data_IF_906243265062
#
_entry.id   IF_906243265062
#
_cell.length_a   1.000
_cell.length_b   1.000
_cell.length_c   1.000
_cell.angle_alpha   90.00
_cell.angle_beta   90.00
_cell.angle_gamma   90.00
#
_symmetry.space_group_name_H-M   'P 1'
#
loop_
_entity.id
_entity.type
_entity.pdbx_description
1 polymer ?
#
# COMPACT_ATOMS: atom_id res chain seq x y z
N UNK A 1 4.66 21.99 0.13
CA UNK A 1 4.15 22.93 -1.26
C UNK A 1 2.71 21.87 -1.69
N UNK A 2 2.53 20.92 -1.58
CA UNK A 2 1.32 19.91 -1.70
C UNK A 2 0.10 21.25 -0.88
N UNK A 3 0.12 21.92 0.02
CA UNK A 3 -0.50 22.00 0.94
C UNK A 3 -1.26 23.81 -0.03
N UNK A 4 0.28 24.57 -0.29
CA UNK A 4 0.18 25.43 -1.05
C UNK A 4 -0.75 25.51 -2.53
N UNK A 5 -0.56 24.34 -2.95
CA UNK A 5 -1.12 23.92 -4.70
C UNK A 5 -2.85 23.41 -4.08
N UNK A 6 -3.14 22.71 -3.17
CA UNK A 6 -4.48 22.73 -2.83
C UNK A 6 -5.31 23.72 -2.36
N UNK A 7 -4.54 24.79 -1.75
CA UNK A 7 -4.92 25.85 -0.84
C UNK A 7 -5.33 26.87 -2.17
N UNK A 8 -4.47 27.23 -3.45
CA UNK A 8 -4.18 27.45 -4.70
C UNK A 8 -5.94 27.15 -5.51
N UNK A 9 -6.15 25.54 -5.05
CA UNK A 9 -7.70 24.96 -5.98
C UNK A 9 -7.06 24.44 -6.88
N UNK A 10 -5.95 23.68 -6.37
CA UNK A 10 -5.22 22.31 -7.25
C UNK A 10 -6.66 21.44 -7.20
N UNK A 11 -6.87 20.67 -8.17
CA UNK A 11 -7.94 19.42 -8.15
C UNK A 11 -7.03 18.08 -7.12
N UNK A 12 -7.51 17.70 -6.12
CA UNK A 12 -6.94 16.48 -5.47
C UNK A 12 -6.82 15.15 -6.14
N UNK A 13 -8.06 15.12 -7.06
CA UNK A 13 -8.22 13.88 -7.66
C UNK A 13 -7.76 14.22 -9.11
N UNK A 14 -6.98 15.57 -9.51
CA UNK A 14 -6.75 15.08 -11.02
C UNK A 14 -6.01 14.14 -11.72
N UNK A 15 -6.71 13.71 -12.64
CA UNK A 15 -6.19 12.64 -13.28
C UNK A 15 -4.58 12.73 -14.71
N UNK A 16 -4.37 12.10 -14.66
CA UNK A 16 -2.66 11.85 -15.48
C UNK A 16 -1.49 12.15 -14.65
N UNK A 17 -1.73 11.60 -13.55
CA UNK A 17 -0.12 10.93 -13.13
C UNK A 17 0.41 9.98 -13.70
N UNK A 18 1.41 9.50 -13.40
CA UNK A 18 2.50 8.85 -13.80
C UNK A 18 1.90 7.37 -14.29
N UNK A 19 1.57 6.75 -12.82
CA UNK A 19 1.10 5.54 -13.11
C UNK A 19 -0.70 5.35 -13.53
N UNK A 20 -0.74 4.77 -14.45
CA UNK A 20 -2.29 4.26 -14.97
C UNK A 20 -3.10 5.41 -15.23
N UNK A 21 -2.01 6.94 -15.15
CA UNK A 21 -3.51 8.29 -15.22
C UNK A 21 -4.04 8.08 -13.98
N UNK A 22 -3.65 7.89 -13.16
CA UNK A 22 -4.32 7.72 -11.88
C UNK A 22 -3.96 9.25 -11.21
N UNK A 23 -4.35 9.47 -9.83
CA UNK A 23 -4.89 10.29 -9.16
C UNK A 23 -3.15 10.86 -8.33
N UNK A 24 -2.94 12.64 -7.93
CA UNK A 24 -1.70 12.18 -7.63
C UNK A 24 -1.50 11.73 -6.00
N UNK A 25 -2.47 11.16 -5.53
CA UNK A 25 -2.32 10.35 -4.12
C UNK A 25 -1.58 8.82 -5.01
N UNK A 26 -2.44 8.30 -6.11
CA UNK A 26 -1.83 7.39 -7.31
C UNK A 26 -0.06 7.59 -7.45
N UNK A 27 0.34 8.35 -7.64
CA UNK A 27 1.66 8.57 -7.93
C UNK A 27 2.46 8.70 -6.64
N UNK A 28 2.01 9.07 -5.34
CA UNK A 28 2.63 9.36 -4.36
C UNK A 28 2.82 8.47 -3.52
N UNK A 29 1.99 7.41 -3.28
CA UNK A 29 2.13 6.09 -2.79
C UNK A 29 3.08 5.07 -3.97
N UNK A 30 2.84 5.26 -5.05
CA UNK A 30 4.07 4.17 -5.91
C UNK A 30 5.45 4.58 -5.88
N UNK A 31 5.44 6.09 -5.76
CA UNK A 31 7.19 6.67 -5.22
C UNK A 31 7.58 6.56 -4.20
N UNK A 32 6.55 5.82 -3.32
CA UNK A 32 6.90 6.03 -1.38
C UNK A 32 7.28 7.10 -1.11
N UNK A 33 6.44 8.02 -1.26
CA UNK A 33 5.94 9.70 -0.57
C UNK A 33 5.40 9.57 0.34
N UNK A 34 5.51 8.83 1.56
CA UNK A 34 4.73 8.38 2.60
C UNK A 34 3.87 10.08 2.98
N UNK A 35 5.02 11.58 3.36
CA UNK A 35 4.53 12.03 3.89
C UNK A 35 3.52 13.20 3.22
N UNK A 36 3.58 12.81 1.27
CA UNK A 36 2.97 13.60 0.51
C UNK A 36 1.62 12.63 0.48
N UNK A 37 1.55 11.38 0.26
CA UNK A 37 0.39 10.70 0.47
C UNK A 37 -0.52 10.68 1.71
N UNK A 38 -0.14 10.95 2.66
CA UNK A 38 -0.58 11.11 3.88
C UNK A 38 -1.18 12.24 4.07
N UNK A 39 -0.41 13.80 3.61
CA UNK A 39 -0.76 14.60 3.64
C UNK A 39 -2.39 14.86 2.27
N UNK A 40 -1.95 13.83 1.37
CA UNK A 40 -3.17 13.76 -0.01
C UNK A 40 -4.54 13.68 1.11
N UNK A 41 -4.11 12.44 1.65
CA UNK A 41 -5.54 11.40 2.13
C UNK A 41 -5.84 12.68 3.84
N UNK A 42 -5.11 13.26 4.53
CA UNK A 42 -5.95 14.18 5.42
C UNK A 42 -6.63 15.45 4.94
N UNK A 43 -6.00 15.54 3.38
CA UNK A 43 -6.91 16.70 2.59
C UNK A 43 -8.04 16.23 2.19
N UNK A 44 -8.57 14.93 2.34
CA UNK A 44 -9.76 14.27 1.84
C UNK A 44 -9.37 14.14 0.41
N UNK A 45 -8.27 13.57 -0.03
CA UNK A 45 -8.44 12.56 -1.25
C UNK A 45 -8.78 11.23 -0.68
N UNK A 46 -9.59 10.50 -2.02
CA UNK A 46 -10.28 9.38 -2.19
C UNK A 46 -9.08 8.14 -1.96
N UNK A 47 -8.99 7.62 -1.12
CA UNK A 47 -8.77 6.17 -0.64
C UNK A 47 -8.96 5.38 -1.78
N UNK A 48 -7.91 3.84 -1.93
CA UNK A 48 -8.57 2.73 -2.44
C UNK A 48 -7.68 1.84 -1.47
N UNK A 49 -8.03 0.41 -1.21
CA UNK A 49 -7.84 -0.37 -0.66
C UNK A 49 -6.04 -0.69 -0.61
N UNK A 50 -5.23 -0.29 -1.74
CA UNK A 50 -4.02 -0.75 -1.44
C UNK A 50 -3.34 0.74 -1.28
N UNK A 51 -4.16 1.63 -0.73
CA UNK A 51 -3.77 2.89 -0.41
C UNK A 51 -3.81 2.86 0.88
N UNK A 52 -4.67 2.26 1.70
CA UNK A 52 -4.61 2.28 3.05
C UNK A 52 -4.37 1.37 3.06
N UNK A 53 -3.25 0.22 2.78
CA UNK A 53 -2.31 -0.73 2.99
C UNK A 53 -1.49 0.32 3.36
N UNK A 54 -1.02 0.34 2.26
CA UNK A 54 0.35 1.46 1.99
C UNK A 54 0.66 2.30 3.18
N UNK A 55 -0.32 2.98 3.71
CA UNK A 55 -0.61 4.52 4.58
C UNK A 55 -0.67 3.85 6.02
N UNK A 56 -0.90 2.88 5.99
CA UNK A 56 -1.07 2.19 7.62
C UNK A 56 -2.40 2.25 8.02
N UNK A 57 -3.67 2.59 7.03
CA UNK A 57 -5.04 3.11 7.40
C UNK A 57 -6.02 1.71 7.68
N UNK A 58 -5.57 0.95 9.02
CA UNK A 58 -5.68 -0.09 9.37
C UNK A 58 -7.75 -0.14 9.54
N UNK A 59 -8.18 0.95 10.33
CA UNK A 59 -9.86 0.65 10.34
C UNK A 59 -10.39 1.01 8.85
N UNK A 60 -10.05 2.20 7.89
CA UNK A 60 -10.30 2.15 6.38
C UNK A 60 -10.34 0.66 5.84
N UNK A 61 -9.55 0.11 6.58
CA UNK A 61 -8.83 -1.64 5.70
C UNK A 61 -10.28 -2.27 6.11
N UNK A 62 -10.27 -2.31 7.56
CA UNK A 62 -11.42 -2.75 8.50
C UNK A 62 -12.64 -2.76 7.81
N UNK A 63 -13.24 -1.56 8.07
CA UNK A 63 -14.40 -1.01 6.99
C UNK A 63 -14.73 -1.55 5.55
N UNK A 64 -13.43 -1.65 4.72
CA UNK A 64 -13.43 -2.45 3.66
C UNK A 64 -13.65 -3.77 3.39
N UNK A 65 -13.42 -4.30 4.63
CA UNK A 65 -13.98 -6.01 4.59
C UNK A 65 -15.31 -6.45 5.38
N UNK A 66 -15.90 -5.47 5.89
CA UNK A 66 -17.50 -5.38 6.25
C UNK A 66 -18.17 -4.25 5.76
N UNK A 67 -18.22 -3.76 4.43
CA UNK A 67 -18.94 -2.77 3.48
C UNK A 67 -19.54 -4.01 2.54
N UNK A 68 -20.53 -3.02 1.57
CA UNK A 68 -21.05 -3.75 0.61
C UNK A 68 -20.91 -4.53 -0.46
N UNK A 69 -19.01 -4.40 -0.77
CA UNK A 69 -18.20 -4.83 -1.52
C UNK A 69 -17.14 -5.53 -1.00
N UNK A 70 -17.37 -6.57 -0.84
CA UNK A 70 -15.44 -7.19 -0.04
C UNK A 70 -14.59 -7.36 -1.03
N UNK A 71 -13.39 -6.86 -0.57
CA UNK A 71 -12.33 -7.61 -1.43
C UNK A 71 -12.15 -8.34 -2.32
N UNK A 72 -12.09 -8.82 -3.22
CA UNK A 72 -11.36 -9.39 -4.04
C UNK A 72 -9.61 -10.65 -3.53
N UNK A 73 -9.71 -11.50 -3.76
CA UNK A 73 -7.95 -11.96 -3.34
C UNK A 73 -7.23 -11.29 -3.97
N UNK A 74 -6.93 -10.43 -5.47
CA UNK A 74 -6.36 -10.09 -6.03
C UNK A 74 -6.27 -9.10 -5.44
N UNK A 75 -7.19 -8.67 -5.00
CA UNK A 75 -7.00 -6.71 -4.59
C UNK A 75 -6.22 -6.77 -3.08
N UNK A 76 -6.84 -7.70 -2.29
CA UNK A 76 -6.28 -8.42 -0.90
C UNK A 76 -4.64 -8.35 -1.56
N UNK A 77 -4.12 -9.60 -2.44
CA UNK A 77 -3.13 -9.85 -2.52
C UNK A 77 -1.92 -8.23 -2.58
N UNK A 78 -2.21 -7.42 -3.83
CA UNK A 78 -2.02 -6.48 -4.03
C UNK A 78 -1.83 -5.45 -2.68
N UNK A 79 -3.10 -5.19 -1.89
CA UNK A 79 -3.13 -4.75 -0.96
C UNK A 79 -1.98 -4.70 0.37
N UNK A 80 -1.73 -6.27 0.42
CA UNK A 80 -0.64 -6.89 1.31
C UNK A 80 0.51 -6.17 0.60
N UNK A 81 0.95 -6.51 -0.62
CA UNK A 81 2.40 -6.33 -0.71
C UNK A 81 2.42 -4.76 -1.09
N UNK A 82 1.59 -3.76 -0.98
CA UNK A 82 1.70 -2.41 -0.58
C UNK A 82 1.78 -2.05 0.80
N UNK A 83 0.99 -2.98 1.50
CA UNK A 83 1.45 -2.20 2.70
C UNK A 83 2.86 -3.35 3.39
N UNK A 84 3.69 -4.11 2.73
CA UNK A 84 4.74 -4.08 3.04
C UNK A 84 5.62 -3.48 1.99
N UNK A 85 5.64 -2.66 1.39
CA UNK A 85 6.08 -1.87 0.67
C UNK A 85 6.22 -0.52 1.30
N UNK A 86 5.07 -0.22 2.13
CA UNK A 86 4.99 1.11 3.37
C UNK A 86 5.36 0.82 4.65
N UNK A 87 6.24 -0.58 4.96
CA UNK A 87 6.43 -1.10 6.33
C UNK A 87 5.22 -0.79 7.32
N UNK A 88 4.22 -1.16 6.61
CA UNK A 88 3.14 -1.04 7.26
C UNK A 88 2.51 -2.67 7.96
N UNK A 89 3.18 -3.07 9.25
CA UNK A 89 3.18 -4.64 9.45
C UNK A 89 1.70 -5.00 10.28
N UNK A 90 1.06 -3.85 10.94
CA UNK A 90 -0.16 -4.11 11.32
C UNK A 90 -1.69 -4.30 10.12
N UNK A 91 -1.11 -3.67 9.27
CA UNK A 91 -1.99 -3.93 7.99
C UNK A 91 -2.09 -5.25 7.38
N UNK A 92 -0.46 -5.85 6.97
CA UNK A 92 0.09 -6.66 6.49
C UNK A 92 -0.05 -7.79 7.20
N UNK A 93 -0.41 -7.83 8.92
CA UNK A 93 -0.81 -8.99 9.34
C UNK A 93 -2.62 -9.17 9.04
N UNK A 94 -3.39 -8.25 9.19
CA UNK A 94 -4.60 -8.16 8.82
C UNK A 94 -4.55 -9.02 7.31
N UNK A 95 -3.87 -8.19 6.45
CA UNK A 95 -4.44 -8.74 5.57
C UNK A 95 -3.84 -9.97 4.92
N UNK A 96 -2.97 -11.03 5.49
CA UNK A 96 -2.56 -11.97 5.68
C UNK A 96 -3.56 -12.82 6.12
N UNK A 97 -4.37 -12.48 7.45
CA UNK A 97 -5.35 -13.14 7.71
C UNK A 97 -6.13 -13.42 6.97
N UNK A 98 -6.51 -12.94 5.68
CA UNK A 98 -7.48 -12.38 5.03
C UNK A 98 -7.19 -13.45 3.33
N UNK A 99 -6.45 -14.26 3.46
CA UNK A 99 -5.47 -15.16 2.26
C UNK A 99 -5.19 -14.16 1.23
N UNK A 100 -3.93 -13.42 1.82
CA UNK A 100 -2.76 -12.56 0.90
C UNK A 100 -1.95 -13.74 0.21
N UNK A 101 -1.70 -13.65 -0.85
CA UNK A 101 -0.14 -14.17 -0.92
C UNK A 101 1.28 -13.58 -0.65
N UNK A 102 1.57 -14.26 0.69
CA UNK A 102 1.97 -13.80 1.06
C UNK A 102 4.05 -13.66 0.21
N UNK A 103 3.86 -14.43 -0.73
CA UNK A 103 4.84 -14.87 -2.32
C UNK A 103 4.40 -14.17 -3.30
N UNK A 104 3.35 -13.18 -4.06
CA UNK A 104 3.31 -12.40 -4.79
C UNK A 104 4.16 -11.76 -5.47
N UNK A 105 4.49 -12.16 -6.57
CA UNK A 105 5.96 -10.72 -7.76
C UNK A 105 4.77 -9.69 -7.78
N UNK A 106 4.78 -8.79 -6.88
CA UNK A 106 4.27 -7.89 -7.46
C UNK A 106 5.54 -7.02 -8.22
N UNK A 107 4.84 -5.41 -8.23
CA UNK A 107 5.55 -4.66 -8.77
C UNK A 107 6.42 -4.14 -8.94
N UNK A 108 7.61 -3.81 -9.98
CA UNK A 108 9.22 -3.92 -9.69
C UNK A 108 9.92 -5.48 -9.41
N UNK A 109 8.60 -6.70 -9.92
CA UNK A 109 9.40 -7.86 -9.77
C UNK A 109 9.89 -8.17 -8.66
N UNK A 110 9.23 -7.18 -7.54
CA UNK A 110 10.06 -8.09 -5.97
C UNK A 110 8.53 -8.90 -5.54
N UNK A 111 8.54 -9.79 -4.44
CA UNK A 111 7.83 -10.62 -3.47
C UNK A 111 7.88 -9.62 -2.25
N UNK A 112 6.97 -9.43 -1.07
CA UNK A 112 6.38 -8.74 0.09
C UNK A 112 7.88 -8.55 0.82
N UNK A 113 8.36 -9.40 0.77
CA UNK A 113 10.03 -9.48 1.73
C UNK A 113 10.90 -8.80 1.27
N UNK A 114 11.14 -8.36 0.04
CA UNK A 114 12.27 -7.27 -0.44
C UNK A 114 12.01 -6.21 -1.03
N UNK A 115 10.67 -6.39 -0.93
CA UNK A 115 9.95 -4.96 -0.76
C UNK A 115 9.91 -4.15 0.63
N UNK A 116 10.07 -4.96 1.60
CA UNK A 116 9.74 -4.87 2.88
C UNK A 116 10.97 -4.26 3.43
N UNK A 117 12.22 -5.02 2.97
CA UNK A 117 13.44 -4.57 3.07
C UNK A 117 14.10 -2.84 2.59
N UNK A 118 13.17 -2.92 1.83
CA UNK A 118 13.36 -1.32 1.30
C UNK A 118 12.80 -0.44 2.23
N UNK A 119 11.81 -0.47 3.21
CA UNK A 119 11.56 -0.01 4.52
C UNK A 119 12.40 -0.15 5.61
N UNK A 120 12.70 0.71 6.19
CA UNK A 120 13.45 0.71 7.26
C UNK A 120 12.80 -0.23 8.61
N UNK A 121 11.84 -0.72 8.52
CA UNK A 121 11.17 -1.36 9.52
C UNK A 121 11.62 -3.01 9.31
N UNK A 122 12.51 -3.43 10.38
CA UNK A 122 13.31 -4.61 10.51
C UNK A 122 11.86 -5.50 11.20
N UNK A 123 10.70 -5.15 12.26
CA UNK A 123 9.83 -5.95 12.48
C UNK A 123 9.07 -6.75 11.59
N UNK A 124 8.80 -5.91 10.78
CA UNK A 124 7.93 -6.11 9.34
C UNK A 124 9.04 -7.64 8.98
N UNK A 125 10.28 -6.96 8.35
CA UNK A 125 11.02 -8.24 7.68
C UNK A 125 10.77 -9.38 8.60
N UNK A 126 11.17 -9.61 9.64
CA UNK A 126 11.29 -10.15 10.84
C UNK A 126 10.10 -11.63 10.71
N UNK A 127 8.80 -10.64 10.84
CA UNK A 127 7.66 -11.20 10.80
C UNK A 127 7.69 -11.79 9.83
N UNK A 128 7.26 -11.27 8.47
CA UNK A 128 7.45 -11.65 7.05
C UNK A 128 8.15 -13.45 7.18
N UNK A 129 9.48 -13.18 7.33
CA UNK A 129 9.98 -14.27 7.67
C UNK A 129 9.79 -15.94 8.44
N UNK A 130 9.55 -14.81 9.41
CA UNK A 130 8.76 -16.24 10.35
C UNK A 130 7.36 -16.52 9.63
N UNK A 131 7.09 -16.25 9.45
CA UNK A 131 5.45 -15.95 8.08
C UNK A 131 6.01 -17.24 6.87
N UNK A 132 7.35 -17.66 6.68
CA UNK A 132 7.63 -18.75 5.15
C UNK A 132 7.83 -17.74 3.72
N UNK A 133 7.93 -15.94 4.13
CA UNK A 133 8.32 -15.20 2.75
C UNK A 133 9.48 -15.74 2.35
N UNK A 134 9.29 -15.64 1.21
CA UNK A 134 10.70 -15.80 0.68
C UNK A 134 10.86 -14.78 -0.38
N UNK A 135 12.76 -14.66 -0.57
CA UNK A 135 13.12 -13.43 -1.16
C UNK A 135 12.91 -13.95 -2.95
N UNK A 136 13.29 -12.82 -3.54
CA UNK A 136 13.21 -13.13 -5.18
C UNK A 136 14.01 -14.49 -5.39
N UNK A 137 15.48 -14.57 -4.89
CA UNK A 137 16.70 -15.26 -5.12
C UNK A 137 16.02 -17.16 -4.61
N UNK A 138 14.82 -17.11 -3.38
CA UNK A 138 14.21 -18.15 -3.32
C UNK A 138 12.87 -18.89 -3.65
N UNK A 139 12.31 -17.61 -4.59
CA UNK A 139 11.41 -18.34 -5.70
C UNK A 139 12.18 -18.77 -7.31
N UNK A 140 13.30 -19.05 -7.54
CA UNK A 140 13.48 -19.55 -8.31
C UNK A 140 13.64 -21.09 -8.82
#
# INVERSE_FOLDING_TARGET
MIDALLDAGADIEAPGAVIASGTPLDDAVAFGQWNAARRLVERGAQTKLWHDAALGLLDHLKESFIGSTVPTPDEITKAFWCACYGGQKSTAEYLLEHDADINWIGYDKLPPLDTARRSNDCELVEWLRSRGALSAGDLG
#
